data_IF_715124445496
#
_entry.id   IF_715124445496
#
_cell.length_a   1.000
_cell.length_b   1.000
_cell.length_c   1.000
_cell.angle_alpha   90.00
_cell.angle_beta   90.00
_cell.angle_gamma   90.00
#
_symmetry.space_group_name_H-M   'P 1'
#
loop_
_entity.id
_entity.type
_entity.pdbx_description
1 polymer ?
#
# COMPACT_ATOMS: atom_id res chain seq x y z
N UNK A 1 -4.71 -15.16 20.40
CA UNK A 1 -3.66 -16.06 19.95
C UNK A 1 -3.41 -15.63 18.78
N UNK A 2 -2.03 -15.31 18.43
CA UNK A 2 -1.80 -14.62 16.75
C UNK A 2 -1.43 -15.52 15.66
N UNK A 3 -1.65 -15.31 14.44
CA UNK A 3 -0.92 -16.21 13.45
C UNK A 3 -0.83 -15.78 12.47
N UNK A 4 0.52 -15.78 12.62
CA UNK A 4 1.96 -15.33 11.29
C UNK A 4 1.84 -16.00 9.67
N UNK A 5 2.11 -15.90 8.81
CA UNK A 5 2.35 -16.47 7.35
C UNK A 5 2.92 -15.68 6.86
N UNK A 6 4.00 -16.08 6.07
CA UNK A 6 4.63 -15.77 5.04
C UNK A 6 4.33 -16.08 3.82
N UNK A 7 4.16 -15.09 2.71
CA UNK A 7 3.88 -15.01 1.46
C UNK A 7 5.32 -15.35 0.46
N UNK A 8 5.56 -16.07 -0.25
CA UNK A 8 6.58 -15.63 -1.10
C UNK A 8 5.69 -15.55 -2.65
N UNK A 9 6.14 -14.34 -2.94
CA UNK A 9 5.10 -14.14 -4.51
C UNK A 9 6.80 -13.85 -5.52
N UNK A 10 6.80 -15.28 -6.53
CA UNK A 10 7.69 -14.72 -7.76
C UNK A 10 7.44 -13.84 -8.56
N UNK A 11 7.73 -13.22 -9.03
CA UNK A 11 7.80 -12.21 -9.43
C UNK A 11 8.62 -11.99 -10.99
N UNK A 12 8.55 -11.83 -11.86
CA UNK A 12 9.08 -11.60 -13.51
C UNK A 12 9.59 -10.11 -13.93
N UNK A 13 9.80 -9.51 -12.79
CA UNK A 13 10.25 -8.52 -12.56
C UNK A 13 11.51 -7.96 -12.05
N UNK A 14 12.46 -7.03 -12.19
CA UNK A 14 13.80 -6.51 -11.73
C UNK A 14 13.20 -6.26 -9.89
N UNK A 15 14.13 -5.72 -8.75
CA UNK A 15 13.88 -5.25 -7.95
C UNK A 15 13.51 -3.86 -7.97
N UNK A 16 13.99 -3.09 -8.94
CA UNK A 16 14.09 -1.61 -9.05
C UNK A 16 12.84 -1.90 -9.91
N UNK A 17 12.35 -2.68 -11.36
CA UNK A 17 10.65 -2.20 -11.87
C UNK A 17 9.85 -2.43 -10.49
N UNK A 18 10.14 -3.41 -10.14
CA UNK A 18 8.85 -3.66 -8.55
C UNK A 18 9.08 -2.96 -7.70
N UNK A 19 9.85 -1.97 -7.37
CA UNK A 19 9.45 -0.76 -6.70
C UNK A 19 8.45 0.67 -7.24
N UNK A 20 9.15 0.29 -8.67
CA UNK A 20 8.02 1.86 -9.51
C UNK A 20 6.74 1.32 -9.71
N UNK A 21 6.63 -0.53 -9.90
CA UNK A 21 5.35 -1.44 -10.29
C UNK A 21 4.33 -1.06 -9.23
N UNK A 22 4.88 -1.19 -7.75
CA UNK A 22 4.15 -1.58 -6.76
C UNK A 22 3.59 -0.15 -6.26
N UNK A 23 4.44 1.12 -6.85
CA UNK A 23 3.84 2.47 -5.96
C UNK A 23 2.45 2.68 -7.02
N UNK A 24 2.40 2.43 -8.85
CA UNK A 24 1.42 2.48 -9.72
C UNK A 24 0.59 1.82 -9.54
N UNK A 25 0.59 0.29 -9.02
CA UNK A 25 -0.63 -0.83 -8.87
C UNK A 25 -1.35 -0.35 -7.82
N UNK A 26 -0.63 0.25 -6.06
CA UNK A 26 -1.37 0.30 -5.02
C UNK A 26 -2.19 1.82 -5.76
N UNK A 27 -1.11 2.95 -6.56
CA UNK A 27 -2.58 3.86 -6.98
C UNK A 27 -3.66 4.03 -7.74
N UNK A 28 -3.33 3.01 -8.23
CA UNK A 28 -4.35 2.29 -9.39
C UNK A 28 -5.46 1.99 -9.17
N UNK A 29 -5.21 0.65 -8.47
CA UNK A 29 -6.07 -0.09 -7.52
C UNK A 29 -6.91 1.13 -6.23
N UNK A 30 -5.96 1.50 -5.69
CA UNK A 30 -7.02 2.49 -4.51
C UNK A 30 -7.41 3.85 -5.01
N UNK A 31 -7.71 3.97 -6.95
CA UNK A 31 -8.65 5.03 -7.08
C UNK A 31 -9.58 3.92 -8.26
N UNK A 32 -9.74 2.47 -8.34
CA UNK A 32 -10.42 1.46 -8.64
C UNK A 32 -11.69 1.74 -7.58
N UNK A 33 -11.21 1.40 -6.46
CA UNK A 33 -11.92 0.87 -5.18
C UNK A 33 -12.61 2.36 -4.67
N UNK A 34 -12.32 3.37 -5.05
CA UNK A 34 -12.95 4.52 -4.35
C UNK A 34 -14.14 4.74 -5.32
N UNK A 35 -14.98 4.26 -4.93
CA UNK A 35 -16.39 4.22 -5.82
C UNK A 35 -17.55 3.52 -5.12
N UNK A 36 -18.88 4.05 -5.01
CA UNK A 36 -19.93 3.03 -4.00
C UNK A 36 -20.48 2.92 -2.86
N UNK A 37 -19.26 3.97 -2.09
CA UNK A 37 -19.34 3.76 -0.49
C UNK A 37 -18.34 3.51 0.34
N UNK A 38 -17.54 2.86 -0.56
CA UNK A 38 -16.11 1.93 -0.27
C UNK A 38 -15.36 2.82 -0.57
N UNK A 39 -13.83 2.99 -0.11
CA UNK A 39 -12.52 3.82 0.04
C UNK A 39 -11.87 3.63 0.67
N UNK A 40 -10.44 4.71 -0.22
CA UNK A 40 -9.27 4.88 0.40
C UNK A 40 -8.75 5.82 0.91
N UNK A 41 -8.51 6.21 1.90
CA UNK A 41 -8.38 7.76 2.02
C UNK A 41 -6.85 8.00 2.67
N UNK A 42 -6.03 8.99 1.64
CA UNK A 42 -5.00 9.01 2.48
C UNK A 42 -4.73 10.35 3.58
N UNK A 43 -4.39 10.07 4.40
CA UNK A 43 -4.30 11.07 6.12
C UNK A 43 -2.95 11.69 5.71
N UNK A 44 -1.81 10.99 5.41
CA UNK A 44 -0.42 11.06 5.30
C UNK A 44 0.16 10.58 4.52
N UNK A 45 0.96 11.45 3.76
CA UNK A 45 2.30 10.78 2.98
C UNK A 45 3.09 11.03 2.73
N UNK A 46 4.28 11.44 3.68
CA UNK A 46 5.44 12.49 3.90
C UNK A 46 6.62 11.10 3.95
N UNK A 47 8.00 12.17 3.58
CA UNK A 47 9.00 11.29 3.59
C UNK A 47 9.10 11.22 4.82
N UNK A 48 10.06 10.35 5.56
CA UNK A 48 10.73 10.28 6.64
C UNK A 48 11.93 9.95 6.83
N UNK A 49 13.27 10.70 7.87
CA UNK A 49 14.25 10.12 8.19
C UNK A 49 14.38 10.07 9.43
N UNK A 50 15.00 8.51 10.02
CA UNK A 50 15.05 8.90 11.39
C UNK A 50 16.20 8.03 11.42
N UNK A 51 16.80 7.73 13.07
CA UNK A 51 17.53 6.61 13.06
C UNK A 51 17.76 5.57 12.50
N UNK A 52 16.24 4.64 11.82
CA UNK A 52 16.16 3.36 11.77
C UNK A 52 16.04 3.37 10.23
N UNK A 53 16.46 4.45 9.47
CA UNK A 53 16.64 4.83 8.04
C UNK A 53 15.63 5.94 7.37
N UNK A 54 15.47 5.92 6.36
CA UNK A 54 14.90 6.99 5.23
C UNK A 54 14.18 6.16 4.98
N UNK A 55 12.72 6.57 4.46
CA UNK A 55 11.56 6.11 3.50
C UNK A 55 10.35 7.31 3.37
N UNK A 56 9.21 6.48 2.86
CA UNK A 56 7.96 6.82 2.99
C UNK A 56 7.16 6.50 4.14
N UNK A 57 6.19 7.66 4.29
CA UNK A 57 5.24 6.85 5.76
C UNK A 57 3.86 6.82 4.92
N UNK A 58 3.46 6.99 4.62
CA UNK A 58 1.66 6.19 4.37
C UNK A 58 0.75 6.10 5.63
N UNK A 59 0.13 7.10 6.01
CA UNK A 59 -1.45 6.59 6.69
C UNK A 59 -2.52 6.53 5.78
N UNK A 60 -3.31 5.37 5.99
CA UNK A 60 -4.43 5.42 5.05
C UNK A 60 -5.53 5.10 5.61
N UNK A 61 -6.80 5.08 5.62
CA UNK A 61 -8.29 4.55 6.11
C UNK A 61 -8.85 3.93 5.40
N UNK A 62 -9.41 2.83 5.44
CA UNK A 62 -10.12 1.83 4.68
C UNK A 62 -11.76 2.52 5.01
N UNK A 63 -12.61 2.57 4.72
CA UNK A 63 -14.02 2.55 4.78
C UNK A 63 -14.58 1.19 3.90
N UNK A 64 -15.03 0.70 4.22
CA UNK A 64 -15.55 -0.91 3.65
C UNK A 64 -17.40 -0.19 3.96
N UNK A 65 -18.18 -0.37 2.97
CA UNK A 65 -19.42 -0.55 3.29
C UNK A 65 -19.91 -1.84 4.00
N UNK A 66 -21.16 -1.90 5.06
CA UNK A 66 -21.45 -3.23 5.27
C UNK A 66 -22.50 -4.21 4.57
N UNK A 67 -21.87 -5.10 3.67
CA UNK A 67 -22.77 -5.69 3.18
C UNK A 67 -24.02 -6.47 4.17
#
# INVERSE_FOLDING_TARGET
>A
MVMVKEYRIINNCTVDEYRIAQLYAVAKISMKETGSGEGVEVLKNEPYDNEKGKGQYTSKIYSFARQ
#
